data_IF_732149126809
#
_entry.id   IF_732149126809
#
_cell.length_a   1.000
_cell.length_b   1.000
_cell.length_c   1.000
_cell.angle_alpha   90.00
_cell.angle_beta   90.00
_cell.angle_gamma   90.00
#
_symmetry.space_group_name_H-M   'P 1'
#
loop_
_entity.id
_entity.type
_entity.pdbx_description
1 polymer ?
#
# COMPACT_ATOMS: atom_id res chain seq x y z
N UNK A 1 6.46 6.57 -11.49
CA UNK A 1 6.36 5.12 -10.61
C UNK A 1 6.87 4.05 -10.21
N UNK A 2 7.33 3.58 -11.22
CA UNK A 2 8.18 1.94 -11.66
C UNK A 2 9.35 2.50 -11.03
N UNK A 3 10.22 3.93 -11.36
CA UNK A 3 11.70 4.18 -10.50
C UNK A 3 11.89 4.29 -9.16
N UNK A 4 10.56 4.08 -8.19
CA UNK A 4 10.75 3.78 -6.95
C UNK A 4 10.91 2.63 -6.46
N UNK A 5 10.87 1.64 -7.32
CA UNK A 5 10.99 0.17 -6.51
C UNK A 5 12.24 -0.59 -7.52
N UNK A 6 13.11 -1.53 -6.52
CA UNK A 6 13.82 -2.56 -7.52
C UNK A 6 13.25 -3.13 -8.30
N UNK A 7 13.78 -3.08 -9.44
CA UNK A 7 13.63 -3.57 -10.49
C UNK A 7 13.03 -5.36 -10.88
N UNK A 8 13.69 -5.68 -9.80
CA UNK A 8 13.59 -7.07 -9.67
C UNK A 8 12.16 -7.51 -8.71
N UNK A 9 10.80 -6.33 -8.66
CA UNK A 9 10.28 -6.20 -7.44
C UNK A 9 9.24 -7.09 -8.46
N UNK A 10 8.30 -7.72 -8.96
CA UNK A 10 7.34 -8.08 -10.12
C UNK A 10 6.15 -7.17 -9.39
N UNK A 11 5.76 -6.56 -10.40
CA UNK A 11 4.55 -5.99 -11.14
C UNK A 11 3.49 -6.78 -11.21
N UNK A 12 2.50 -6.14 -10.75
CA UNK A 12 1.20 -7.18 -11.19
C UNK A 12 -0.19 -6.05 -10.32
N UNK A 13 -1.12 -6.74 -11.22
CA UNK A 13 -2.58 -5.93 -11.10
C UNK A 13 -2.89 -6.37 -9.62
N UNK A 14 -3.44 -5.41 -9.11
CA UNK A 14 -4.46 -6.01 -7.87
C UNK A 14 -5.60 -7.02 -8.38
N UNK A 15 -5.91 -8.00 -7.24
CA UNK A 15 -6.73 -8.74 -7.51
C UNK A 15 -8.52 -8.65 -7.58
N UNK A 16 -8.61 -7.47 -6.84
CA UNK A 16 -10.45 -6.97 -6.12
C UNK A 16 -10.34 -5.67 -6.76
N UNK A 17 -9.03 -4.54 -6.15
CA UNK A 17 -8.98 -3.26 -6.34
C UNK A 17 -8.26 -2.92 -7.42
N UNK A 18 -8.92 -1.74 -8.36
CA UNK A 18 -7.97 -1.22 -9.69
C UNK A 18 -6.93 -0.64 -8.50
N UNK A 19 -5.47 -0.91 -9.20
CA UNK A 19 -4.27 -0.86 -8.74
C UNK A 19 -3.16 -1.44 -8.95
N UNK A 20 -1.68 -1.29 -8.53
CA UNK A 20 -0.59 -2.31 -9.11
C UNK A 20 0.07 -2.22 -7.78
N UNK A 21 0.56 -3.89 -7.67
CA UNK A 21 1.87 -4.46 -6.42
C UNK A 21 3.01 -4.25 -7.07
N UNK A 22 3.67 -4.07 -6.03
CA UNK A 22 4.94 -4.70 -6.15
C UNK A 22 5.28 -5.57 -4.94
N UNK A 23 5.58 -6.91 -5.78
CA UNK A 23 6.13 -7.55 -4.75
C UNK A 23 7.75 -8.14 -4.78
N UNK A 24 8.54 -8.58 -3.35
CA UNK A 24 9.51 -8.94 -3.25
C UNK A 24 9.94 -10.33 -3.50
N UNK A 25 10.81 -10.64 -4.58
CA UNK A 25 10.31 -12.30 -5.28
C UNK A 25 11.11 -13.59 -4.07
N UNK A 26 12.52 -12.68 -3.35
CA UNK A 26 12.64 -13.21 -1.91
C UNK A 26 12.30 -13.06 -0.35
N UNK A 27 11.67 -12.13 -0.16
CA UNK A 27 10.63 -11.95 0.34
C UNK A 27 9.42 -11.50 0.40
N UNK A 28 8.45 -12.52 0.47
CA UNK A 28 6.92 -12.21 0.35
C UNK A 28 6.57 -11.26 0.98
N UNK A 29 6.89 -10.81 2.11
CA UNK A 29 6.45 -10.20 3.57
C UNK A 29 7.01 -8.66 3.02
N UNK A 30 7.87 -8.52 2.24
CA UNK A 30 7.94 -6.83 1.56
C UNK A 30 7.40 -6.71 0.48
N UNK A 31 6.48 -5.33 0.20
CA UNK A 31 5.57 -5.12 -1.01
C UNK A 31 5.27 -4.09 -0.97
N UNK A 32 5.08 -3.10 -2.12
CA UNK A 32 3.79 -2.08 -2.13
C UNK A 32 2.72 -2.43 -3.02
N UNK A 33 1.70 -1.71 -2.35
CA UNK A 33 0.81 -1.61 -3.34
C UNK A 33 0.32 0.06 -3.15
N UNK A 34 -0.45 0.04 -4.76
CA UNK A 34 -1.28 1.35 -5.52
C UNK A 34 -2.27 1.06 -4.99
N UNK A 35 -3.42 1.64 -4.79
CA UNK A 35 -4.99 1.20 -5.19
C UNK A 35 -5.39 2.66 -5.52
N UNK A 36 -6.30 2.49 -6.76
CA UNK A 36 -7.26 3.54 -7.00
C UNK A 36 -8.13 3.96 -5.88
N UNK A 37 -8.47 5.46 -5.44
CA UNK A 37 -9.27 5.64 -4.64
C UNK A 37 -10.83 5.30 -5.42
N UNK A 38 -11.94 5.63 -4.81
CA UNK A 38 -13.35 5.03 -5.10
C UNK A 38 -14.21 5.78 -4.03
N UNK A 39 -14.63 7.21 -4.83
CA UNK A 39 -15.29 8.27 -3.90
C UNK A 39 -16.27 7.56 -2.82
N UNK A 40 -17.42 6.44 -3.61
CA UNK A 40 -18.36 5.72 -3.39
C UNK A 40 -18.08 4.77 -2.13
N UNK A 41 -16.87 4.59 -1.54
CA UNK A 41 -16.44 3.27 -0.58
C UNK A 41 -17.15 4.01 0.72
N UNK A 42 -17.52 4.27 1.93
CA UNK A 42 -18.12 4.50 2.82
C UNK A 42 -16.12 4.66 3.95
N UNK A 43 -15.32 4.06 3.58
CA UNK A 43 -14.13 5.21 4.33
C UNK A 43 -13.25 5.46 3.96
N UNK A 44 -13.09 6.67 4.45
CA UNK A 44 -13.02 8.34 3.83
C UNK A 44 -11.12 7.56 3.11
N UNK A 45 -10.00 6.66 3.59
CA UNK A 45 -9.08 6.71 3.41
C UNK A 45 -8.70 6.05 1.96
N UNK A 46 -10.13 5.20 2.02
CA UNK A 46 -9.98 4.48 0.12
C UNK A 46 -10.62 5.83 -0.66
N UNK A 47 -10.95 6.65 -0.42
CA UNK A 47 -11.63 7.59 -1.48
C UNK A 47 -10.65 8.34 -2.66
N UNK A 48 -9.58 8.51 -1.73
CA UNK A 48 -8.73 8.71 -2.68
C UNK A 48 -7.43 7.90 -2.99
N UNK A 49 -6.14 8.35 -3.91
CA UNK A 49 -5.18 7.27 -4.54
C UNK A 49 -4.36 6.96 -3.04
N UNK A 50 -4.28 5.95 -2.84
CA UNK A 50 -3.39 5.25 -1.62
C UNK A 50 -2.37 4.37 -2.01
N UNK A 51 -1.59 4.51 -1.15
CA UNK A 51 -0.06 3.45 -1.08
C UNK A 51 -0.34 2.87 0.33
N UNK A 52 -0.08 0.99 0.09
CA UNK A 52 0.04 0.63 1.66
C UNK A 52 1.32 -0.31 1.20
N UNK A 53 2.17 -0.07 2.45
CA UNK A 53 3.60 -0.55 2.35
C UNK A 53 3.62 -1.55 3.37
N UNK A 54 4.25 -2.64 3.33
CA UNK A 54 4.65 -3.67 3.97
C UNK A 54 6.41 -3.83 3.93
N UNK A 55 6.98 -4.34 5.47
CA UNK A 55 8.36 -5.10 5.49
C UNK A 55 7.92 -5.91 6.36
N UNK A 56 8.49 -6.92 6.13
CA UNK A 56 8.99 -8.13 6.95
C UNK A 56 6.94 -9.13 7.53
N UNK A 57 5.93 -8.61 6.62
CA UNK A 57 4.82 -8.80 6.87
C UNK A 57 4.29 -7.91 7.84
N UNK A 58 4.70 -6.72 8.33
CA UNK A 58 4.50 -5.96 8.76
C UNK A 58 4.30 -4.55 8.13
N UNK A 59 2.48 -3.84 8.19
CA UNK A 59 2.07 -2.72 7.49
C UNK A 59 3.08 -1.65 8.40
N UNK A 60 3.58 -0.72 7.28
CA UNK A 60 4.46 0.48 7.74
C UNK A 60 3.69 1.40 7.59
N UNK A 61 3.49 2.30 8.63
CA UNK A 61 2.43 3.40 8.58
C UNK A 61 3.31 4.74 7.40
N UNK A 62 2.30 5.88 7.59
CA UNK A 62 2.79 6.66 7.13
C UNK A 62 3.37 7.40 7.88
N UNK A 63 4.23 7.34 9.49
CA UNK A 63 5.13 7.88 10.01
C UNK A 63 6.31 6.47 9.49
N UNK A 64 6.11 6.12 9.28
CA UNK A 64 7.58 5.49 8.67
C UNK A 64 7.86 3.95 9.47
N UNK A 65 7.18 3.89 10.85
CA UNK A 65 6.72 2.70 11.99
C UNK A 65 5.30 1.51 11.58
N UNK A 66 6.25 0.01 11.90
CA UNK A 66 5.36 -0.96 11.98
C UNK A 66 3.50 -0.40 12.71
N UNK A 67 2.76 -0.76 12.25
CA UNK A 67 1.42 -0.41 12.96
C UNK A 67 1.12 -2.01 13.75
N UNK A 68 0.59 -1.30 14.76
CA UNK A 68 0.06 -2.72 15.41
C UNK A 68 -1.74 -2.90 15.45
N UNK A 69 -1.97 -4.26 14.78
CA UNK A 69 -3.32 -4.60 14.70
C UNK A 69 -3.78 -4.45 12.81
N UNK A 70 -4.36 -4.45 12.99
CA UNK A 70 -5.29 -4.71 11.29
C UNK A 70 -5.70 -3.59 10.78
N UNK A 71 -4.93 -3.00 9.36
CA UNK A 71 -5.42 -2.22 8.17
C UNK A 71 -6.67 -1.60 8.95
N UNK A 72 -7.73 -2.31 8.92
CA UNK A 72 -9.00 -2.01 9.14
C UNK A 72 -9.49 -0.89 10.49
N UNK A 73 -8.46 -1.20 11.65
CA UNK A 73 -8.65 -0.72 12.56
C UNK A 73 -7.64 0.46 12.61
N UNK A 74 -7.01 0.67 11.82
CA UNK A 74 -5.78 1.71 11.68
C UNK A 74 -5.51 2.30 10.25
N UNK A 75 -6.79 2.52 9.73
CA UNK A 75 -6.71 2.53 8.13
C UNK A 75 -5.89 4.11 7.47
N UNK A 76 -6.53 4.68 9.06
CA UNK A 76 -5.47 6.25 8.94
C UNK A 76 -4.08 6.35 8.62
N UNK A 77 -3.53 5.30 9.12
CA UNK A 77 -2.15 4.85 9.41
C UNK A 77 -1.35 4.25 7.88
N UNK A 78 -2.02 3.26 7.68
CA UNK A 78 -2.12 2.11 6.88
C UNK A 78 -1.97 2.88 5.24
N UNK A 79 -3.42 3.21 5.04
CA UNK A 79 -3.38 3.67 3.66
C UNK A 79 -2.65 5.57 4.22
N UNK A 80 -1.49 5.39 3.13
CA UNK A 80 -1.04 6.78 2.70
C UNK A 80 -1.40 7.37 1.55
N UNK A 81 -1.85 8.49 1.58
CA UNK A 81 -2.21 9.04 0.07
C UNK A 81 -1.32 8.97 -0.54
N UNK A 82 -1.59 8.82 -1.94
CA UNK A 82 -0.30 8.71 -2.82
C UNK A 82 0.44 10.13 -3.64
N UNK A 83 -0.52 11.38 -2.70
CA UNK A 83 -0.36 12.35 -3.13
C UNK A 83 0.87 12.78 -2.05
N UNK A 84 1.26 12.37 -0.80
CA UNK A 84 2.12 12.54 0.57
C UNK A 84 3.42 11.08 0.05
N UNK A 85 3.35 9.68 -0.60
CA UNK A 85 4.00 8.98 -0.83
C UNK A 85 5.37 9.47 -2.00
N UNK A 86 6.30 10.13 -1.45
CA UNK A 86 7.37 11.09 -2.15
C UNK A 86 8.13 9.77 -1.60
#
# INVERSE_FOLDING_TARGET
MVDKFPSDWGATPNKKEVGIRWQDPNNKGNGVRIDQGNPDVSQPTQQVDYVIVRYNGQVIGRDGKPIQGSIADNAEKAHIPLSEYN
#
